data_IF_073074358018
#
_entry.id   IF_073074358018
#
_cell.length_a   1.000
_cell.length_b   1.000
_cell.length_c   1.000
_cell.angle_alpha   90.00
_cell.angle_beta   90.00
_cell.angle_gamma   90.00
#
_symmetry.space_group_name_H-M   'P 1'
#
loop_
_entity.id
_entity.type
_entity.pdbx_description
1 polymer ?
#
# COMPACT_ATOMS: atom_id res chain seq x y z
N UNK A 1 6.62 -9.16 10.76
CA UNK A 1 6.89 -8.25 9.88
C UNK A 1 5.22 -8.79 9.03
N UNK A 2 3.95 -7.32 8.74
CA UNK A 2 3.31 -7.66 8.53
C UNK A 2 3.16 -6.97 7.16
N UNK A 3 3.03 -7.81 5.86
CA UNK A 3 2.83 -7.69 4.50
C UNK A 3 1.73 -8.11 3.98
N UNK A 4 0.60 -6.52 3.29
CA UNK A 4 -0.38 -6.98 2.53
C UNK A 4 -0.31 -6.74 0.72
N UNK A 5 -0.61 -7.44 0.79
CA UNK A 5 -1.23 -7.18 -0.85
C UNK A 5 -2.21 -5.98 -1.47
N UNK A 6 -2.23 -5.36 -2.36
CA UNK A 6 -3.04 -3.95 -2.53
C UNK A 6 -2.78 -3.95 -3.84
N UNK A 7 -4.07 -4.01 -4.44
CA UNK A 7 -4.11 -3.53 -5.79
C UNK A 7 -4.24 -1.55 -6.12
N UNK A 8 -3.48 -1.40 -6.83
CA UNK A 8 -3.22 -0.24 -6.97
C UNK A 8 -4.17 0.34 -8.08
N UNK A 9 -5.09 1.06 -8.10
CA UNK A 9 -5.45 1.87 -8.74
C UNK A 9 -5.24 3.55 -9.37
N UNK A 10 -4.18 3.77 -8.61
CA UNK A 10 -3.57 5.53 -9.64
C UNK A 10 -1.99 5.07 -9.27
N UNK A 11 -0.84 5.67 -9.86
CA UNK A 11 0.01 5.71 -9.99
C UNK A 11 0.64 6.26 -8.25
N UNK A 12 1.52 5.37 -7.83
CA UNK A 12 2.01 5.17 -6.76
C UNK A 12 3.42 4.94 -6.32
N UNK A 13 4.47 6.02 -5.50
CA UNK A 13 5.57 5.87 -5.78
C UNK A 13 6.10 6.09 -4.02
N UNK A 14 7.60 5.10 -4.19
CA UNK A 14 8.10 5.31 -2.87
C UNK A 14 8.19 6.65 -2.01
N UNK A 15 7.95 6.70 -0.54
CA UNK A 15 7.62 8.03 -0.24
C UNK A 15 6.34 8.77 -0.16
N UNK A 16 5.07 8.45 -1.01
CA UNK A 16 4.51 8.52 -0.93
C UNK A 16 3.30 8.62 0.08
N UNK A 17 2.79 9.61 0.97
CA UNK A 17 1.67 8.61 2.00
C UNK A 17 0.28 8.55 1.80
N UNK A 18 0.26 7.45 2.42
CA UNK A 18 -1.03 6.12 2.50
C UNK A 18 -1.89 6.49 3.38
N UNK A 19 -3.13 6.63 3.56
CA UNK A 19 -3.98 6.11 4.81
C UNK A 19 -4.90 4.96 4.09
N UNK A 20 -4.88 3.93 5.18
CA UNK A 20 -5.22 2.63 5.20
C UNK A 20 -6.53 3.05 5.99
N UNK A 21 -8.35 3.16 5.11
CA UNK A 21 -9.18 2.78 5.99
C UNK A 21 -10.04 1.56 5.83
N UNK A 22 -9.71 1.12 6.77
CA UNK A 22 -10.83 -0.20 6.54
C UNK A 22 -12.43 -0.52 7.78
N UNK A 23 -12.49 -0.83 8.37
CA UNK A 23 -13.96 -2.01 9.45
C UNK A 23 -12.82 -1.60 11.06
N UNK A 24 -12.01 -1.54 10.89
CA UNK A 24 -10.95 -1.77 12.36
C UNK A 24 -9.43 -1.08 12.29
N UNK A 25 -9.10 -0.69 10.86
CA UNK A 25 -7.65 -0.35 10.42
C UNK A 25 -8.03 1.56 10.18
N UNK A 26 -7.70 2.27 10.98
CA UNK A 26 -7.62 3.51 10.05
C UNK A 26 -5.83 4.29 10.95
N UNK A 27 -5.17 4.53 9.85
CA UNK A 27 -4.22 4.68 9.45
C UNK A 27 -3.12 5.45 8.80
N UNK A 28 -1.98 6.27 8.77
CA UNK A 28 -1.62 6.71 7.68
C UNK A 28 0.02 6.25 7.53
N UNK A 29 0.27 5.67 6.58
CA UNK A 29 2.21 5.62 6.54
C UNK A 29 2.40 5.64 5.19
N UNK A 30 3.94 6.09 5.25
CA UNK A 30 4.61 6.29 4.40
C UNK A 30 5.03 5.55 4.12
N UNK A 31 4.88 5.29 2.47
CA UNK A 31 5.61 4.12 1.28
C UNK A 31 7.01 3.66 1.71
N UNK A 32 7.82 3.38 2.37
CA UNK A 32 9.27 2.59 2.30
C UNK A 32 9.72 1.62 1.64
N UNK A 33 8.69 0.57 1.24
CA UNK A 33 9.09 -0.59 0.30
C UNK A 33 7.88 -0.77 -0.42
N UNK A 34 8.31 -1.25 -1.52
CA UNK A 34 7.13 -1.71 -2.31
C UNK A 34 7.83 -3.16 -3.57
N UNK A 35 6.98 -4.02 -3.52
CA UNK A 35 7.09 -5.35 -4.17
C UNK A 35 5.94 -5.45 -5.21
N UNK A 36 6.67 -5.75 -6.38
CA UNK A 36 5.80 -6.77 -7.81
C UNK A 36 6.46 -7.52 -7.98
N UNK A 37 5.70 -9.18 -7.76
CA UNK A 37 6.66 -10.35 -8.51
C UNK A 37 7.50 -10.66 -7.64
N UNK A 38 7.71 -10.37 -6.42
CA UNK A 38 9.31 -10.38 -5.81
C UNK A 38 10.50 -9.43 -6.30
N UNK A 39 10.38 -8.69 -7.29
CA UNK A 39 10.83 -7.55 -7.80
C UNK A 39 10.76 -6.09 -6.74
N UNK A 40 11.44 -5.25 -6.40
CA UNK A 40 11.52 -4.49 -5.71
C UNK A 40 11.58 -3.04 -6.55
N UNK A 41 10.28 -2.56 -6.22
CA UNK A 41 9.96 -1.11 -7.36
C UNK A 41 9.69 0.25 -6.71
N UNK A 42 10.52 1.45 -7.45
CA UNK A 42 10.31 2.45 -6.78
C UNK A 42 8.81 2.84 -7.26
N UNK A 43 8.08 3.02 -7.90
CA UNK A 43 6.99 3.10 -8.13
C UNK A 43 5.85 1.92 -9.56
N UNK A 44 4.21 2.01 -8.87
CA UNK A 44 3.96 1.22 -9.55
C UNK A 44 2.62 2.08 -10.07
N UNK A 45 2.29 1.54 -11.62
CA UNK A 45 1.07 2.15 -12.58
C UNK A 45 -0.10 1.58 -11.71
N UNK A 46 -1.23 2.08 -12.45
CA UNK A 46 -2.86 1.55 -11.81
C UNK A 46 -2.58 0.04 -12.30
N UNK A 47 -3.77 -0.84 -12.08
CA UNK A 47 -3.88 -2.17 -12.51
C UNK A 47 -2.92 -3.19 -11.64
N UNK A 48 -1.78 -2.65 -11.45
CA UNK A 48 -0.69 -4.00 -10.68
C UNK A 48 -1.05 -4.00 -9.49
N UNK A 49 -0.80 -5.52 -8.81
CA UNK A 49 -0.98 -5.64 -7.62
C UNK A 49 0.66 -5.72 -6.79
N UNK A 50 0.61 -4.52 -5.78
CA UNK A 50 2.14 -4.35 -5.27
C UNK A 50 1.54 -5.04 -3.51
N UNK A 51 3.15 -5.89 -3.28
CA UNK A 51 3.11 -5.88 -1.78
C UNK A 51 4.02 -5.06 -1.08
N UNK A 52 2.88 -4.58 -0.12
CA UNK A 52 3.60 -3.39 0.39
C UNK A 52 3.85 -3.65 2.33
N UNK A 53 4.38 -2.99 2.97
CA UNK A 53 4.82 -3.44 4.43
C UNK A 53 3.65 -2.46 4.93
N UNK A 54 3.11 -3.19 5.72
CA UNK A 54 2.06 -2.34 6.61
C UNK A 54 2.51 -2.37 7.67
N UNK A 55 2.36 -0.92 8.69
CA UNK A 55 2.56 -0.99 10.02
C UNK A 55 1.70 -1.55 11.02
N UNK A 56 0.24 -1.68 10.95
CA UNK A 56 -0.55 -2.19 11.29
C UNK A 56 -1.18 -3.75 10.83
N UNK A 57 -2.24 -4.55 11.12
CA UNK A 57 -3.02 -5.19 10.79
C UNK A 57 -3.89 -4.98 9.41
N UNK A 58 -3.64 -5.46 8.35
CA UNK A 58 -4.90 -4.62 7.33
C UNK A 58 -6.10 -5.97 7.07
N UNK A 59 -6.99 -5.74 6.30
CA UNK A 59 -7.63 -7.03 6.41
C UNK A 59 -8.12 -6.88 4.72
N UNK A 60 -8.73 -8.33 4.44
CA UNK A 60 -9.71 -7.97 2.73
C UNK A 60 -10.69 -6.88 2.79
N UNK A 61 -10.83 -5.63 1.74
CA UNK A 61 -11.69 -5.28 1.64
C UNK A 61 -11.02 -3.63 2.71
N UNK A 62 -10.26 -3.67 3.25
CA UNK A 62 -9.61 -2.29 3.44
C UNK A 62 -9.33 -1.10 2.55
N UNK A 63 -9.84 0.20 2.56
CA UNK A 63 -9.78 0.90 1.68
C UNK A 63 -8.22 1.62 1.42
N UNK A 64 -7.47 1.96 0.32
CA UNK A 64 -6.11 2.59 0.81
C UNK A 64 -6.39 3.69 -0.01
N UNK A 65 -6.13 5.39 0.25
CA UNK A 65 -6.66 6.76 -0.43
C UNK A 65 -4.84 6.60 -0.06
N UNK A 66 -4.39 7.55 -1.33
CA UNK A 66 -3.20 8.43 -1.09
C UNK A 66 -3.34 10.04 -1.04
N UNK A 67 -2.51 10.29 0.54
CA UNK A 67 -2.81 11.19 0.93
C UNK A 67 -1.77 12.34 0.32
N UNK A 68 -1.63 13.36 0.19
CA UNK A 68 -1.15 14.68 -0.73
C UNK A 68 -0.16 15.07 0.56
#
# INVERSE_FOLDING_TARGET
PSVAVVKVFSKIKIGDKIHVKGITSDFEQIIESMQIEHKNVEFVDAGQDVGLKVLEKVRLNDLVYLVE
#
